data_IF_998921307553
#
_entry.id   IF_998921307553
#
_cell.length_a   1.000
_cell.length_b   1.000
_cell.length_c   1.000
_cell.angle_alpha   90.00
_cell.angle_beta   90.00
_cell.angle_gamma   90.00
#
_symmetry.space_group_name_H-M   'P 1'
#
loop_
_entity.id
_entity.type
_entity.pdbx_description
1 polymer ?
#
# COMPACT_ATOMS: atom_id res chain seq x y z
N UNK A 1 -6.00 15.70 -2.41
CA UNK A 1 -4.98 14.87 -2.08
C UNK A 1 -4.18 14.29 -3.12
N UNK A 2 -3.00 13.83 -2.87
CA UNK A 2 -2.07 12.52 -3.73
C UNK A 2 -3.15 11.15 -4.07
N UNK A 3 -2.33 10.71 -5.25
CA UNK A 3 -3.39 9.43 -5.57
C UNK A 3 -3.13 8.73 -4.44
N UNK A 4 -1.59 8.06 -3.93
CA UNK A 4 -1.16 7.70 -3.08
C UNK A 4 -1.65 8.08 -1.65
N UNK A 5 -2.17 8.86 -1.24
CA UNK A 5 -2.66 9.68 -0.23
C UNK A 5 -4.44 8.92 -0.36
N UNK A 6 -4.94 9.00 -1.49
CA UNK A 6 -6.80 8.73 -0.95
C UNK A 6 -6.29 7.35 -1.16
N UNK A 7 -5.50 6.33 -2.08
CA UNK A 7 -4.97 4.73 -1.98
C UNK A 7 -5.24 4.05 -0.80
N UNK A 8 -3.69 5.51 0.26
CA UNK A 8 -3.88 4.66 1.84
C UNK A 8 -4.88 5.06 2.48
N UNK A 9 -5.41 6.09 2.49
CA UNK A 9 -7.00 6.04 3.49
C UNK A 9 -8.35 5.09 3.18
N UNK A 10 -7.98 4.19 1.85
CA UNK A 10 -8.38 3.59 1.26
C UNK A 10 -8.39 2.00 2.37
N UNK A 11 -7.05 1.39 2.40
CA UNK A 11 -6.76 0.40 2.62
C UNK A 11 -6.25 0.59 4.16
N UNK A 12 -6.44 1.59 4.73
CA UNK A 12 -6.68 1.56 6.39
C UNK A 12 -7.71 2.79 6.89
N UNK A 13 -9.04 2.40 6.15
CA UNK A 13 -9.86 2.95 6.43
C UNK A 13 -10.32 2.48 8.17
N UNK A 14 -9.94 1.69 8.43
CA UNK A 14 -10.19 0.61 9.51
C UNK A 14 -9.37 1.33 11.27
N UNK A 15 -8.63 2.23 10.78
CA UNK A 15 -7.82 2.70 11.71
C UNK A 15 -7.93 3.78 12.19
N UNK A 16 -7.75 3.75 13.46
CA UNK A 16 -8.65 5.57 13.99
C UNK A 16 -7.19 5.92 13.84
N UNK A 17 -7.51 7.85 14.45
CA UNK A 17 -6.53 8.71 14.34
C UNK A 17 -4.99 8.53 13.20
N UNK A 18 -5.23 8.09 12.38
CA UNK A 18 -4.45 7.34 11.48
C UNK A 18 -4.08 9.31 10.52
N UNK A 19 -2.92 9.90 10.59
CA UNK A 19 -2.42 10.83 9.55
C UNK A 19 -1.80 10.46 8.50
N UNK A 20 -1.62 11.20 7.32
CA UNK A 20 -1.13 10.62 6.15
C UNK A 20 -0.03 12.35 6.29
N UNK A 21 1.10 12.39 6.05
CA UNK A 21 2.15 13.02 6.07
C UNK A 21 2.89 12.88 4.81
N UNK A 22 3.07 13.65 3.72
CA UNK A 22 3.55 13.25 2.31
C UNK A 22 2.77 11.92 1.93
N UNK A 23 3.69 10.99 1.55
CA UNK A 23 3.03 9.68 1.13
C UNK A 23 3.27 8.48 1.70
N UNK A 24 3.16 9.35 3.13
CA UNK A 24 3.03 7.84 4.11
C UNK A 24 2.07 8.14 5.33
N UNK A 25 1.31 7.08 5.66
CA UNK A 25 0.45 6.91 6.55
C UNK A 25 1.39 6.93 7.82
N UNK A 26 0.75 7.37 8.62
CA UNK A 26 0.98 7.26 10.26
C UNK A 26 0.11 6.28 11.01
N UNK A 27 -0.04 5.78 11.67
CA UNK A 27 -0.55 5.22 12.72
C UNK A 27 -0.81 4.51 13.70
N UNK A 28 -0.99 5.51 14.89
CA UNK A 28 -1.19 5.09 16.91
C UNK A 28 -1.15 3.56 16.85
N UNK A 29 0.39 3.45 17.47
CA UNK A 29 0.20 1.89 17.86
C UNK A 29 0.43 2.20 19.61
N UNK A 30 0.78 3.31 20.07
CA UNK A 30 0.46 3.34 21.43
C UNK A 30 1.06 4.96 21.58
N UNK A 31 1.43 5.20 23.09
CA UNK A 31 2.09 6.86 23.50
C UNK A 31 3.07 7.28 22.24
N UNK A 32 4.38 6.12 22.33
CA UNK A 32 5.61 6.96 21.43
C UNK A 32 5.47 5.95 20.14
N UNK A 33 5.01 4.66 20.15
CA UNK A 33 4.85 4.13 18.60
C UNK A 33 4.03 4.16 17.20
N UNK A 34 4.46 4.26 15.93
CA UNK A 34 3.48 4.33 15.09
C UNK A 34 4.21 3.56 14.21
N UNK A 35 2.96 2.79 13.78
CA UNK A 35 3.37 2.15 12.41
C UNK A 35 3.18 3.30 11.10
N UNK A 36 4.34 3.21 10.33
CA UNK A 36 3.94 4.25 8.88
C UNK A 36 3.93 2.68 7.60
N UNK A 37 3.12 3.53 6.93
CA UNK A 37 2.92 2.48 5.58
C UNK A 37 3.35 3.60 4.65
N UNK A 38 3.85 3.55 3.26
CA UNK A 38 4.20 3.85 2.05
C UNK A 38 4.06 2.58 1.10
N UNK A 39 3.13 3.41 -0.23
CA UNK A 39 3.48 2.22 -1.41
C UNK A 39 4.87 2.08 -1.91
N UNK A 40 5.47 1.21 -2.26
CA UNK A 40 6.78 0.91 -2.67
C UNK A 40 7.20 0.44 -3.73
N UNK A 41 8.19 0.41 -4.71
CA UNK A 41 8.91 -0.20 -5.63
C UNK A 41 9.57 -1.25 -5.41
N UNK A 42 9.58 -2.30 -6.53
CA UNK A 42 10.62 -3.46 -5.99
C UNK A 42 11.62 -3.85 -6.77
N UNK A 43 12.46 -3.13 -7.11
CA UNK A 43 13.37 -2.76 -7.95
C UNK A 43 13.11 -2.28 -9.25
N UNK A 44 11.78 -1.64 -9.77
CA UNK A 44 11.40 -0.93 -11.08
C UNK A 44 10.78 0.18 -10.76
N UNK A 45 11.96 1.59 -11.32
CA UNK A 45 11.26 2.75 -11.15
C UNK A 45 9.96 2.91 -11.22
N UNK A 46 9.04 4.02 -10.41
CA UNK A 46 7.57 4.38 -10.60
C UNK A 46 6.84 2.93 -10.67
N UNK A 47 7.29 1.67 -10.53
CA UNK A 47 6.10 1.02 -10.56
C UNK A 47 6.29 0.07 -9.29
N UNK A 48 5.04 0.25 -8.70
CA UNK A 48 4.99 0.45 -7.22
C UNK A 48 4.36 -0.83 -7.06
N UNK A 49 4.52 -2.25 -6.21
CA UNK A 49 4.26 -3.38 -6.07
C UNK A 49 4.02 -3.95 -4.61
N UNK A 50 4.16 -3.41 -4.03
CA UNK A 50 3.65 -3.07 -2.42
C UNK A 50 3.42 -2.23 -1.39
N UNK A 51 3.32 -2.27 -0.18
CA UNK A 51 2.90 -1.37 0.65
C UNK A 51 4.29 -1.62 1.51
N UNK A 52 5.22 -0.74 1.74
CA UNK A 52 6.46 -1.01 3.20
C UNK A 52 5.48 -0.53 4.22
N UNK A 53 6.03 -1.13 5.27
CA UNK A 53 5.36 -1.19 6.73
C UNK A 53 6.44 -1.34 7.36
N UNK A 54 6.49 -0.66 8.92
CA UNK A 54 7.69 0.07 9.77
C UNK A 54 6.66 0.29 10.71
N UNK A 55 7.20 -0.65 12.13
CA UNK A 55 6.71 0.28 13.20
C UNK A 55 7.98 0.68 14.23
N UNK A 56 7.69 1.90 14.08
CA UNK A 56 8.69 3.39 14.27
C UNK A 56 8.61 3.60 16.24
N UNK A 57 9.34 3.80 16.85
CA UNK A 57 9.34 4.33 17.69
C UNK A 57 9.75 6.04 17.56
N UNK A 58 9.31 7.38 18.43
CA UNK A 58 9.75 8.72 18.16
C UNK A 58 11.31 9.40 18.38
N UNK A 59 11.71 8.07 19.45
CA UNK A 59 13.29 8.13 19.75
C UNK A 59 13.86 8.08 19.36
N UNK A 60 14.01 6.02 19.19
CA UNK A 60 15.04 5.35 18.65
C UNK A 60 14.55 4.48 17.57
N UNK A 61 13.52 5.57 16.34
CA UNK A 61 13.93 5.20 15.19
C UNK A 61 12.99 3.52 14.64
N UNK A 62 13.04 3.25 13.54
CA UNK A 62 12.32 1.70 13.20
C UNK A 62 12.98 0.67 14.13
N UNK A 63 11.75 0.34 14.73
CA UNK A 63 12.20 -1.03 15.28
C UNK A 63 12.01 -2.32 14.54
N UNK A 64 10.79 -2.48 13.62
CA UNK A 64 10.69 -3.06 12.55
C UNK A 64 10.65 -2.83 11.45
N UNK A 65 10.84 -3.48 10.49
CA UNK A 65 9.68 -2.98 8.89
C UNK A 65 10.03 -4.58 7.97
N UNK A 66 8.20 -4.57 7.61
CA UNK A 66 8.18 -5.37 6.25
C UNK A 66 7.79 -4.61 5.15
N UNK A 67 7.56 -5.59 3.95
CA UNK A 67 6.76 -5.06 2.87
C UNK A 67 5.80 -6.07 2.35
N UNK A 68 4.54 -5.74 2.22
CA UNK A 68 3.28 -6.18 1.66
C UNK A 68 3.25 -5.83 0.25
N UNK A 69 3.72 -7.44 -0.44
CA UNK A 69 3.20 -7.37 -1.72
C UNK A 69 2.03 -7.64 -2.37
N UNK A 70 1.84 -6.56 -3.51
CA UNK A 70 0.64 -7.40 -4.08
C UNK A 70 0.43 -8.46 -4.49
N UNK A 71 1.12 -9.20 -5.01
CA UNK A 71 1.22 -10.13 -5.16
C UNK A 71 0.84 -11.52 -4.27
N UNK A 72 1.39 -11.32 -3.01
CA UNK A 72 1.01 -12.23 -1.90
C UNK A 72 -0.64 -12.03 -1.43
N UNK A 73 -0.96 -10.69 -1.01
CA UNK A 73 -2.12 -10.40 -1.56
C UNK A 73 -3.30 -10.85 -2.02
N UNK A 74 -3.42 -10.73 -3.20
CA UNK A 74 -4.51 -10.45 -4.16
C UNK A 74 -3.87 -11.69 -5.44
N UNK A 75 -2.60 -11.90 -5.77
CA UNK A 75 -2.57 -12.65 -6.47
C UNK A 75 -2.73 -12.26 -7.55
N UNK A 76 -2.65 -13.10 -9.37
CA UNK A 76 -2.61 -12.83 -10.17
C UNK A 76 -4.23 -12.48 -10.62
N UNK A 77 -4.60 -11.36 -11.17
CA UNK A 77 -6.29 -11.00 -11.39
C UNK A 77 -6.02 -11.00 -13.20
N UNK A 78 -7.70 -11.91 -13.79
CA UNK A 78 -7.73 -11.89 -14.69
C UNK A 78 -8.34 -10.19 -15.45
N UNK A 79 -8.38 -10.58 -16.62
CA UNK A 79 -8.56 -9.03 -16.91
C UNK A 79 -8.53 -9.05 -18.69
N UNK A 80 -9.81 -8.47 -19.02
CA UNK A 80 -10.43 -8.09 -20.54
C UNK A 80 -9.52 -7.72 -21.34
N UNK A 81 -8.26 -7.21 -21.31
CA UNK A 81 -7.34 -6.73 -21.59
C UNK A 81 -6.75 -7.82 -22.73
N UNK A 82 -6.51 -7.84 -23.82
CA UNK A 82 -5.94 -9.01 -24.83
C UNK A 82 -4.26 -9.29 -24.76
N UNK A 83 -3.92 -8.05 -24.43
CA UNK A 83 -2.51 -8.02 -23.72
C UNK A 83 -1.85 -8.80 -22.50
N UNK A 84 -2.97 -9.20 -21.78
CA UNK A 84 -2.54 -9.77 -20.70
C UNK A 84 -3.86 -11.07 -20.20
N UNK A 85 -3.20 -11.60 -21.47
CA UNK A 85 -3.74 -13.41 -21.40
C UNK A 85 -3.88 -14.11 -20.19
N UNK A 86 -2.93 -13.65 -19.72
CA UNK A 86 -2.30 -14.93 -18.39
C UNK A 86 -3.15 -13.81 -17.01
N UNK A 87 -3.71 -12.86 -16.92
CA UNK A 87 -3.98 -11.87 -15.97
C UNK A 87 -2.34 -11.05 -15.54
N UNK A 88 -2.68 -10.29 -14.73
CA UNK A 88 -1.47 -9.02 -14.34
C UNK A 88 -1.93 -9.10 -12.58
N UNK A 89 -0.88 -8.95 -12.16
CA UNK A 89 -0.61 -8.79 -10.51
C UNK A 89 -0.68 -7.59 -10.37
N UNK A 90 -1.58 -7.08 -9.59
CA UNK A 90 -2.11 -5.41 -9.38
C UNK A 90 -0.69 -4.55 -9.16
N UNK A 91 -0.62 -3.52 -9.37
CA UNK A 91 0.29 -2.36 -9.31
C UNK A 91 -0.10 -1.40 -9.32
N UNK A 92 0.83 -0.10 -8.66
CA UNK A 92 0.60 1.14 -9.55
C UNK A 92 2.01 1.76 -9.98
N UNK A 93 1.25 2.32 -11.48
CA UNK A 93 1.88 2.72 -12.26
C UNK A 93 2.09 4.40 -12.43
N UNK A 94 3.20 5.07 -11.78
CA UNK A 94 3.01 6.69 -11.98
C UNK A 94 3.98 7.22 -13.42
N UNK A 95 3.43 7.23 -14.43
CA UNK A 95 3.68 7.84 -15.78
C UNK A 95 3.60 9.73 -15.34
N UNK A 96 5.38 9.74 -15.65
CA UNK A 96 5.43 11.66 -15.14
C UNK A 96 5.44 11.76 -13.70
N UNK A 97 4.19 12.92 -13.50
CA UNK A 97 3.58 13.03 -12.62
C UNK A 97 2.17 12.26 -12.51
N UNK A 98 1.74 11.39 -13.11
CA UNK A 98 0.33 10.70 -12.98
C UNK A 98 0.63 9.13 -12.59
N UNK A 99 0.09 9.21 -10.88
CA UNK A 99 0.12 7.72 -10.44
C UNK A 99 -1.57 7.31 -10.49
N UNK A 100 -1.15 6.37 -10.82
CA UNK A 100 -2.94 5.12 -10.85
C UNK A 100 -2.55 3.70 -10.82
N UNK A 101 -3.24 3.08 -10.70
CA UNK A 101 -3.59 1.12 -11.14
C UNK A 101 -3.74 1.35 -12.07
N UNK A 102 -2.53 0.55 -12.65
CA UNK A 102 -2.47 0.33 -14.04
C UNK A 102 -3.14 -1.73 -14.38
N UNK A 103 -4.00 -1.36 -15.61
CA UNK A 103 -5.01 -2.26 -16.09
C UNK A 103 -6.09 -2.60 -15.29
N UNK A 104 -5.55 -3.33 -14.07
CA UNK A 104 -6.71 -3.16 -13.09
C UNK A 104 -6.45 -2.74 -11.68
N UNK A 105 -7.65 -2.23 -11.28
CA UNK A 105 -7.88 -1.12 -10.20
C UNK A 105 -8.47 -2.02 -9.36
N UNK A 106 -8.28 -2.41 -8.00
CA UNK A 106 -8.32 -2.88 -7.02
C UNK A 106 -10.01 -2.93 -6.75
N UNK A 107 -10.72 -3.39 -6.12
CA UNK A 107 -11.65 -3.48 -5.43
C UNK A 107 -11.83 -3.14 -4.66
N UNK A 108 -13.15 -2.82 -3.42
CA UNK A 108 -13.67 -2.63 -2.02
C UNK A 108 -12.61 -3.40 -1.43
N UNK A 109 -13.37 -4.91 -1.99
CA UNK A 109 -12.59 -5.76 -1.13
C UNK A 109 -10.96 -6.47 -1.14
N UNK A 110 -10.78 -6.13 -2.33
CA UNK A 110 -9.14 -6.23 -2.51
C UNK A 110 -9.05 -5.42 -1.49
N UNK A 111 -9.14 -3.89 -1.48
CA UNK A 111 -8.44 -2.86 -0.67
C UNK A 111 -8.61 -3.01 1.19
N UNK A 112 -9.66 -4.12 1.90
CA UNK A 112 -10.02 -4.82 2.44
C UNK A 112 -9.10 -5.12 3.18
N UNK A 113 -8.70 -6.67 2.07
CA UNK A 113 -7.72 -7.52 2.21
C UNK A 113 -6.68 -6.80 2.19
N UNK A 114 -5.94 -5.94 1.96
CA UNK A 114 -5.06 -5.43 2.44
C UNK A 114 -4.72 -4.86 3.65
N UNK A 115 -6.43 -4.05 4.17
CA UNK A 115 -6.26 -3.70 5.33
C UNK A 115 -5.84 -4.51 6.10
N UNK A 116 -6.81 -5.86 6.08
CA UNK A 116 -6.61 -7.40 7.09
C UNK A 116 -5.29 -7.74 7.21
N UNK A 117 -3.95 -7.59 5.95
CA UNK A 117 -2.77 -7.88 6.22
C UNK A 117 -2.00 -6.86 6.80
N UNK A 118 -2.22 -5.29 6.65
CA UNK A 118 -1.38 -4.32 7.56
C UNK A 118 -2.04 -4.71 8.73
N UNK A 119 -3.28 -4.73 9.54
CA UNK A 119 -3.41 -5.67 10.67
C UNK A 119 -2.72 -5.88 11.18
N UNK A 120 -2.58 -7.52 10.81
CA UNK A 120 -1.93 -8.68 11.39
C UNK A 120 -0.88 -8.31 11.41
N UNK A 121 0.01 -7.36 11.24
CA UNK A 121 1.53 -6.34 11.52
C UNK A 121 1.48 -5.46 12.62
N UNK A 122 0.09 -5.05 12.94
CA UNK A 122 0.34 -4.08 13.67
C UNK A 122 0.10 -4.42 15.21
#
# INVERSE_FOLDING_TARGET
MSFFTDELMKCTEGFENRKCIGNAMYIPLGENNRLKLFFTTLGYADHYEGVSISAVDKNNGVIDRNTIKFADVWGRKQVSNPNFREGIIPYIWKDGNQAQWYVYKPTPRDMELLSEQINDYA
#
